data_IF_217326992334
#
_entry.id   IF_217326992334
#
_cell.length_a   1.000
_cell.length_b   1.000
_cell.length_c   1.000
_cell.angle_alpha   90.00
_cell.angle_beta   90.00
_cell.angle_gamma   90.00
#
_symmetry.space_group_name_H-M   'P 1'
#
loop_
_entity.id
_entity.type
_entity.pdbx_description
1 polymer ?
#
# COMPACT_ATOMS: atom_id res chain seq x y z
N UNK A 1 -17.25 -10.72 33.01
CA UNK A 1 -16.39 -9.19 32.58
C UNK A 1 -16.00 -9.66 31.26
N UNK A 2 -17.22 -8.99 30.29
CA UNK A 2 -17.20 -8.83 29.25
C UNK A 2 -16.10 -7.66 28.58
N UNK A 3 -14.85 -8.23 28.19
CA UNK A 3 -14.43 -6.94 27.68
C UNK A 3 -14.50 -6.65 26.32
N UNK A 4 -15.61 -5.31 26.28
CA UNK A 4 -15.44 -4.38 25.47
C UNK A 4 -14.06 -4.28 24.19
N UNK A 5 -14.75 -4.54 23.12
CA UNK A 5 -13.57 -4.06 21.81
C UNK A 5 -14.09 -2.95 21.17
N UNK A 6 -13.54 -2.01 22.07
CA UNK A 6 -13.54 -0.41 21.37
C UNK A 6 -12.75 -0.75 19.89
N UNK A 7 -13.33 -0.43 19.23
CA UNK A 7 -13.57 -0.21 17.39
C UNK A 7 -12.44 0.84 17.54
N UNK A 8 -11.20 0.99 16.88
CA UNK A 8 -10.36 2.34 16.77
C UNK A 8 -11.04 3.20 15.72
N UNK A 9 -11.37 4.31 15.86
CA UNK A 9 -11.91 5.28 15.02
C UNK A 9 -11.06 4.87 13.86
N UNK A 10 -11.57 5.18 12.39
CA UNK A 10 -11.16 5.00 11.40
C UNK A 10 -10.02 6.39 10.79
N UNK A 11 -8.55 6.38 10.32
CA UNK A 11 -7.61 7.48 10.31
C UNK A 11 -8.58 8.09 8.57
N UNK A 12 -8.16 9.28 8.93
CA UNK A 12 -8.32 10.06 7.66
C UNK A 12 -7.08 10.01 6.71
N UNK A 13 -7.33 10.49 5.61
CA UNK A 13 -6.37 10.44 4.72
C UNK A 13 -4.67 11.22 5.13
N UNK A 14 -4.61 12.33 5.93
CA UNK A 14 -3.57 13.43 6.33
C UNK A 14 -3.35 12.03 7.87
N UNK A 15 -3.61 11.38 8.17
CA UNK A 15 -3.11 10.69 9.26
C UNK A 15 -2.70 9.16 9.12
N UNK A 16 -2.37 8.69 7.35
CA UNK A 16 -1.80 7.92 6.82
C UNK A 16 -0.46 8.39 6.75
N UNK A 17 0.35 7.35 7.35
CA UNK A 17 1.68 7.29 6.77
C UNK A 17 2.36 7.59 5.72
N UNK A 18 1.67 6.86 4.35
CA UNK A 18 1.78 7.22 3.39
C UNK A 18 1.62 9.23 2.30
N UNK A 19 1.08 9.88 3.77
CA UNK A 19 0.23 11.21 3.00
C UNK A 19 1.69 11.99 3.14
N UNK A 20 2.93 11.61 3.98
CA UNK A 20 4.46 11.99 3.88
C UNK A 20 4.93 12.13 2.63
N UNK A 21 4.26 10.90 2.00
CA UNK A 21 4.98 10.88 0.79
C UNK A 21 4.61 11.38 -0.45
N UNK A 22 3.15 11.17 -0.63
CA UNK A 22 2.35 11.50 -1.78
C UNK A 22 1.12 12.28 -1.41
N UNK A 23 1.07 12.77 -0.23
CA UNK A 23 0.23 14.30 -0.39
C UNK A 23 0.44 15.59 0.20
N UNK A 24 1.71 15.43 0.87
CA UNK A 24 2.45 16.86 1.17
C UNK A 24 2.42 17.34 -0.16
N UNK A 25 2.48 18.80 -0.38
CA UNK A 25 2.51 19.74 -1.12
C UNK A 25 4.38 20.44 -1.55
N UNK A 26 5.58 19.32 -1.63
CA UNK A 26 7.25 19.84 -1.77
C UNK A 26 7.55 18.63 -2.24
N UNK A 27 9.08 19.33 -2.64
CA UNK A 27 10.08 19.02 -4.28
C UNK A 27 10.33 17.31 -3.48
N UNK A 28 9.96 16.91 -2.55
CA UNK A 28 10.16 15.56 -2.11
C UNK A 28 9.46 14.52 -2.20
N UNK A 29 7.85 15.47 -1.86
CA UNK A 29 6.21 14.40 -2.70
C UNK A 29 6.58 14.75 -3.92
N UNK A 30 6.31 15.26 -4.81
CA UNK A 30 6.63 15.76 -6.18
C UNK A 30 7.77 14.91 -6.88
N UNK A 31 8.99 14.19 -6.30
CA UNK A 31 9.77 13.06 -6.80
C UNK A 31 9.19 11.73 -6.49
N UNK A 32 8.52 11.43 -5.25
CA UNK A 32 7.90 10.40 -5.26
C UNK A 32 6.76 9.98 -6.33
N UNK A 33 5.69 11.33 -6.43
CA UNK A 33 4.56 11.07 -7.18
C UNK A 33 5.21 10.68 -8.94
N UNK A 34 6.35 11.45 -8.75
CA UNK A 34 7.21 11.42 -10.17
C UNK A 34 7.57 9.96 -10.77
N UNK A 35 8.46 9.10 -9.38
CA UNK A 35 8.60 7.66 -9.46
C UNK A 35 7.34 7.12 -9.78
N UNK A 36 6.29 6.70 -8.88
CA UNK A 36 5.12 6.56 -9.07
C UNK A 36 4.42 6.31 -10.73
N UNK A 37 4.40 7.86 -11.18
CA UNK A 37 3.57 7.81 -12.32
C UNK A 37 4.61 7.45 -13.21
N UNK A 38 6.27 7.20 -13.30
CA UNK A 38 6.71 6.32 -14.33
C UNK A 38 6.65 4.69 -14.40
N UNK A 39 6.27 4.02 -12.82
CA UNK A 39 5.58 3.03 -12.77
C UNK A 39 4.60 2.75 -13.34
N UNK A 40 3.80 4.03 -14.19
CA UNK A 40 2.45 3.43 -14.93
C UNK A 40 0.74 3.70 -13.98
N UNK A 41 1.13 4.14 -12.66
CA UNK A 41 0.04 4.51 -11.73
C UNK A 41 -0.29 6.04 -12.18
N UNK A 42 -1.57 5.70 -11.72
CA UNK A 42 -2.36 7.80 -12.23
C UNK A 42 -2.87 8.01 -10.44
N UNK A 43 -2.65 9.38 -10.07
CA UNK A 43 -2.36 9.69 -9.38
C UNK A 43 -3.75 9.41 -8.27
N UNK A 44 -5.30 9.21 -9.21
CA UNK A 44 -6.70 8.43 -8.72
C UNK A 44 -6.04 7.30 -7.75
N UNK A 45 -5.15 6.45 -8.61
CA UNK A 45 -5.16 4.99 -7.80
C UNK A 45 -4.92 5.18 -6.32
N UNK A 46 -3.84 6.24 -5.80
CA UNK A 46 -3.16 6.01 -4.69
C UNK A 46 -3.52 6.89 -3.55
N UNK A 47 -4.44 8.41 -4.38
CA UNK A 47 -3.82 9.44 -3.46
C UNK A 47 -5.19 9.75 -2.64
N UNK A 48 -5.22 10.05 -1.30
CA UNK A 48 -6.11 9.85 -0.38
C UNK A 48 -6.24 8.43 0.18
N UNK A 49 -5.70 7.43 -0.41
CA UNK A 49 -6.09 6.33 0.21
C UNK A 49 -4.81 4.98 0.76
N UNK A 50 -5.09 4.34 1.81
CA UNK A 50 -4.40 3.05 2.24
C UNK A 50 -3.21 2.60 0.91
N UNK A 51 -2.06 3.19 1.21
CA UNK A 51 -1.20 2.10 0.46
C UNK A 51 -0.61 1.08 1.00
N UNK A 52 -1.35 0.02 0.12
CA UNK A 52 -0.49 -1.44 0.95
C UNK A 52 0.40 -1.93 0.16
N UNK A 53 1.82 -2.23 1.07
CA UNK A 53 2.65 -2.90 0.36
C UNK A 53 2.35 -4.57 0.76
N UNK A 54 2.75 -5.00 -0.59
CA UNK A 54 2.63 -6.87 -0.62
C UNK A 54 4.16 -7.13 -0.11
N UNK A 55 4.35 -7.85 0.79
CA UNK A 55 5.79 -8.15 0.85
C UNK A 55 5.95 -9.61 -0.36
N UNK A 56 6.44 -9.77 -1.18
CA UNK A 56 6.27 -11.24 -1.83
C UNK A 56 7.77 -12.28 -1.10
N UNK A 57 7.88 -13.03 -0.78
CA UNK A 57 8.84 -14.13 -0.69
C UNK A 57 9.53 -14.61 -1.40
N UNK A 58 8.56 -14.53 -2.94
CA UNK A 58 8.56 -15.64 -3.48
C UNK A 58 10.12 -15.91 -4.39
N UNK A 59 10.90 -16.79 -4.54
CA UNK A 59 12.14 -17.04 -5.32
C UNK A 59 12.35 -18.18 -5.98
N UNK A 60 13.08 -18.52 -7.12
CA UNK A 60 13.07 -20.11 -7.68
C UNK A 60 13.45 -21.17 -6.55
N UNK A 61 14.25 -20.55 -5.78
CA UNK A 61 15.22 -21.31 -5.18
C UNK A 61 14.51 -22.19 -3.63
N UNK A 62 12.95 -21.53 -3.42
CA UNK A 62 11.69 -21.76 -2.14
C UNK A 62 11.00 -22.33 -3.01
N UNK A 63 10.56 -24.03 -3.20
CA UNK A 63 9.50 -24.44 -3.72
C UNK A 63 8.00 -24.79 -2.64
N UNK A 64 8.20 -24.25 -1.27
CA UNK A 64 7.07 -23.99 -0.78
C UNK A 64 6.51 -22.65 -1.09
N UNK A 65 7.32 -21.45 -1.62
CA UNK A 65 6.55 -20.29 -2.42
C UNK A 65 6.19 -20.26 -3.53
N UNK A 66 6.54 -21.41 -4.33
CA UNK A 66 5.78 -21.63 -5.54
C UNK A 66 4.53 -20.54 -6.19
N UNK A 67 3.82 -21.36 -5.03
CA UNK A 67 2.53 -20.61 -5.68
C UNK A 67 1.86 -18.68 -5.17
N UNK A 68 3.39 -17.85 -4.90
CA UNK A 68 2.96 -16.91 -4.58
C UNK A 68 3.02 -15.73 -5.38
N UNK A 69 3.47 -16.09 -6.99
CA UNK A 69 3.16 -15.25 -7.56
C UNK A 69 1.74 -15.21 -8.05
N UNK A 70 0.85 -16.14 -8.31
CA UNK A 70 -0.45 -16.09 -8.19
C UNK A 70 -1.38 -15.49 -7.32
N UNK A 71 -0.85 -15.76 -5.85
CA UNK A 71 -1.10 -15.23 -4.17
C UNK A 71 -1.22 -13.64 -4.66
N UNK A 72 0.00 -13.82 -4.80
CA UNK A 72 -0.21 -11.70 -5.13
C UNK A 72 -0.62 -11.28 -5.92
N UNK A 73 -1.23 -11.96 -6.83
CA UNK A 73 -2.02 -11.03 -7.56
C UNK A 73 -3.85 -10.81 -7.12
N UNK A 74 -3.80 -12.16 -6.52
CA UNK A 74 -5.32 -12.39 -5.59
C UNK A 74 -5.38 -11.46 -4.64
N UNK A 75 -3.93 -10.89 -3.79
CA UNK A 75 -3.79 -9.98 -2.84
C UNK A 75 -4.51 -8.57 -3.22
N UNK A 76 -3.81 -8.18 -4.50
CA UNK A 76 -3.46 -7.23 -5.38
C UNK A 76 -5.68 -6.54 -5.25
N UNK A 77 -5.57 -8.04 -6.22
CA UNK A 77 -7.39 -7.15 -6.46
C UNK A 77 -8.45 -7.35 -5.47
N UNK A 78 -8.08 -8.10 -3.89
CA UNK A 78 -8.50 -7.88 -3.21
C UNK A 78 -8.27 -5.93 -2.27
N UNK A 79 -7.26 -5.69 -2.17
CA UNK A 79 -7.09 -4.46 -2.04
C UNK A 79 -7.20 -2.99 -3.06
#
# INVERSE_FOLDING_TARGET
MVHLMTSKPRKTAEQLRSHRWYGVQDMRSFGHRSRTAQMGYHRSEYAGKPVVAIINTWSDINPCHSHFKQRVEEVKRGV
#
